data_IF_804414084286
#
_entry.id   IF_804414084286
#
_cell.length_a   1.000
_cell.length_b   1.000
_cell.length_c   1.000
_cell.angle_alpha   90.00
_cell.angle_beta   90.00
_cell.angle_gamma   90.00
#
_symmetry.space_group_name_H-M   'P 1'
#
loop_
_entity.id
_entity.type
_entity.pdbx_description
1 polymer ?
#
# COMPACT_ATOMS: atom_id res chain seq x y z
N UNK A 1 9.87 45.60 12.40
CA UNK A 1 10.43 44.54 12.29
C UNK A 1 10.10 43.80 12.79
N UNK A 2 10.54 43.46 14.45
CA UNK A 2 10.61 42.33 15.39
C UNK A 2 8.98 41.97 14.82
N UNK A 3 7.96 42.45 15.35
CA UNK A 3 6.59 42.56 15.02
C UNK A 3 6.34 41.41 13.87
N UNK A 4 6.91 42.04 12.84
CA UNK A 4 6.16 41.46 11.61
C UNK A 4 6.87 39.78 11.17
N UNK A 5 7.99 39.62 12.07
CA UNK A 5 9.07 38.57 12.27
C UNK A 5 8.02 37.69 13.17
N UNK A 6 7.60 37.93 14.34
CA UNK A 6 6.70 37.37 14.69
C UNK A 6 5.17 36.75 14.74
N UNK A 7 4.98 37.42 13.54
CA UNK A 7 3.56 37.29 13.00
C UNK A 7 3.72 36.28 11.83
N UNK A 8 4.77 36.38 11.39
CA UNK A 8 5.38 35.35 10.18
C UNK A 8 5.74 33.83 10.77
N UNK A 9 6.06 33.91 12.10
CA UNK A 9 6.27 32.86 12.64
C UNK A 9 5.22 32.06 13.12
N UNK A 10 4.40 32.60 13.21
CA UNK A 10 2.77 32.26 14.28
C UNK A 10 2.11 31.81 12.67
N UNK A 11 2.42 32.20 11.54
CA UNK A 11 1.56 32.07 10.67
C UNK A 11 2.44 30.41 9.78
N UNK A 12 3.52 30.68 9.72
CA UNK A 12 4.58 29.22 9.56
C UNK A 12 4.03 28.04 10.48
N UNK A 13 3.55 28.62 11.46
CA UNK A 13 3.57 27.23 12.67
C UNK A 13 1.56 26.91 12.48
N UNK A 14 0.84 27.98 12.18
CA UNK A 14 -0.21 27.26 11.78
C UNK A 14 -0.45 26.53 10.58
N UNK A 15 0.21 27.03 9.49
CA UNK A 15 0.25 26.38 8.46
C UNK A 15 0.97 24.61 7.97
N UNK A 16 1.62 24.43 9.10
CA UNK A 16 2.49 23.17 8.66
C UNK A 16 1.60 22.18 9.52
N UNK A 17 0.55 22.09 10.54
CA UNK A 17 -0.54 21.00 11.20
C UNK A 17 -1.44 21.19 10.06
N UNK A 18 -1.72 21.60 9.25
CA UNK A 18 -3.12 21.40 8.29
C UNK A 18 -2.40 21.16 6.79
N UNK A 19 -1.44 20.97 6.49
CA UNK A 19 -0.56 20.96 5.22
C UNK A 19 -1.10 19.08 4.97
N UNK A 20 -0.84 18.24 6.31
CA UNK A 20 -0.78 16.99 6.56
C UNK A 20 -2.01 16.12 6.74
N UNK A 21 -3.32 16.95 6.46
CA UNK A 21 -4.33 16.61 6.43
C UNK A 21 -4.71 16.98 4.91
N UNK A 22 -4.24 17.45 3.94
CA UNK A 22 -4.31 17.74 2.88
C UNK A 22 -4.24 16.71 1.52
N UNK A 23 -3.66 15.39 1.91
CA UNK A 23 -3.44 14.75 1.19
C UNK A 23 -4.23 13.36 1.34
N UNK A 24 -5.06 12.77 0.60
CA UNK A 24 -5.40 11.52 0.90
C UNK A 24 -4.64 10.43 1.26
N UNK A 25 -5.31 10.06 2.74
CA UNK A 25 -3.89 8.80 2.85
C UNK A 25 -3.96 7.39 1.37
N UNK A 26 -3.36 6.97 1.67
CA UNK A 26 -3.04 5.94 0.57
C UNK A 26 -4.34 4.98 1.16
N UNK A 27 -4.88 4.80 2.39
CA UNK A 27 -6.00 4.17 2.85
C UNK A 27 -7.06 4.47 2.31
N UNK A 28 -7.17 5.86 2.11
CA UNK A 28 -8.18 6.32 1.05
C UNK A 28 -8.62 6.17 0.06
N UNK A 29 -6.91 5.75 -0.51
CA UNK A 29 -6.92 6.20 -2.35
C UNK A 29 -7.23 4.17 -2.40
N UNK A 30 -6.79 3.55 -1.27
CA UNK A 30 -7.05 1.73 -1.43
C UNK A 30 -8.47 1.07 -1.14
N UNK A 31 -9.40 2.23 -0.59
CA UNK A 31 -11.18 1.91 -0.57
C UNK A 31 -11.27 2.96 -1.90
N UNK A 32 -11.39 4.05 -2.00
CA UNK A 32 -12.02 4.21 -3.56
C UNK A 32 -11.70 3.40 -4.76
N UNK A 33 -10.59 2.24 -4.64
CA UNK A 33 -10.21 1.97 -5.77
C UNK A 33 -10.40 0.09 -5.58
N UNK A 34 -10.44 -0.16 -4.35
CA UNK A 34 -10.53 -1.70 -4.16
C UNK A 34 -11.73 -1.63 -3.37
N UNK A 35 -12.63 -0.81 -2.74
CA UNK A 35 -13.56 -1.16 -1.11
C UNK A 35 -12.83 -2.01 -0.23
N UNK A 36 -11.28 -1.42 -0.22
CA UNK A 36 -10.63 -2.41 0.71
C UNK A 36 -10.00 -1.11 2.24
N UNK A 37 -10.90 -1.33 3.40
CA UNK A 37 -10.23 -0.76 4.52
C UNK A 37 -9.54 -0.97 5.18
N UNK A 38 -8.00 -0.29 5.32
CA UNK A 38 -6.76 -0.70 5.92
C UNK A 38 -7.52 -0.75 7.93
N UNK A 39 -7.01 -1.57 8.27
CA UNK A 39 -7.71 -1.35 9.89
C UNK A 39 -7.02 -0.73 10.76
N UNK A 40 -6.81 0.44 10.96
CA UNK A 40 -6.49 1.74 11.29
C UNK A 40 -6.41 1.34 12.97
N UNK A 41 -7.17 0.65 13.34
CA UNK A 41 -7.13 0.27 15.08
C UNK A 41 -6.07 -0.44 15.08
N UNK A 42 -5.29 -1.44 14.16
CA UNK A 42 -4.61 -2.18 14.57
C UNK A 42 -2.67 -1.64 14.56
N UNK A 43 -3.15 -0.31 15.07
CA UNK A 43 -1.73 0.54 15.06
C UNK A 43 -0.56 0.04 13.74
N UNK A 44 -0.62 0.64 12.68
CA UNK A 44 -0.43 0.62 11.21
C UNK A 44 0.69 1.71 11.62
N UNK A 45 1.78 0.86 10.86
CA UNK A 45 3.29 1.86 10.28
C UNK A 45 3.65 1.50 8.83
N UNK A 46 3.59 2.45 8.24
CA UNK A 46 4.13 2.18 6.62
C UNK A 46 5.45 2.67 6.84
N UNK A 47 6.23 1.07 6.11
CA UNK A 47 7.90 1.12 6.27
C UNK A 47 8.44 1.00 5.14
N UNK A 48 7.79 1.05 3.91
CA UNK A 48 7.95 0.85 2.74
C UNK A 48 6.85 1.25 1.82
N UNK A 49 7.64 2.24 0.71
CA UNK A 49 6.44 2.28 -0.52
C UNK A 49 7.11 2.58 -2.02
N UNK A 50 6.98 2.27 -3.01
CA UNK A 50 7.75 2.30 -4.06
C UNK A 50 6.82 2.52 -5.12
N UNK A 51 6.66 3.15 -6.06
CA UNK A 51 5.87 3.30 -7.00
C UNK A 51 6.49 3.66 -8.19
N UNK A 52 5.46 3.08 -9.32
CA UNK A 52 6.36 3.70 -11.00
C UNK A 52 6.07 5.66 -10.93
N UNK A 53 7.28 6.00 -11.73
CA UNK A 53 7.03 7.23 -11.41
C UNK A 53 5.66 7.70 -12.51
N UNK A 54 5.56 9.19 -12.39
CA UNK A 54 3.76 9.51 -12.18
C UNK A 54 3.18 9.62 -13.61
N UNK A 55 2.32 8.85 -14.28
CA UNK A 55 2.04 8.93 -15.78
C UNK A 55 1.11 10.19 -15.18
N UNK A 56 0.66 10.35 -16.78
CA UNK A 56 -0.32 11.20 -16.71
C UNK A 56 -1.84 10.78 -16.67
N UNK A 57 -1.87 9.50 -17.02
CA UNK A 57 -3.05 9.09 -16.55
C UNK A 57 -3.62 8.10 -15.17
N UNK A 58 -2.32 8.03 -14.39
CA UNK A 58 -2.49 7.40 -13.13
C UNK A 58 -1.94 5.66 -13.25
N UNK A 59 -1.97 5.05 -14.28
CA UNK A 59 -1.67 3.78 -14.85
C UNK A 59 -0.10 4.01 -14.22
N UNK A 60 0.03 2.23 -13.73
CA UNK A 60 1.58 1.98 -13.39
C UNK A 60 1.37 1.47 -12.05
N UNK A 61 2.48 0.87 -11.39
CA UNK A 61 2.26 -0.04 -9.91
C UNK A 61 2.93 0.96 -9.03
N UNK A 62 1.72 0.31 -7.62
CA UNK A 62 2.07 0.58 -6.42
C UNK A 62 2.58 0.03 -5.79
N UNK A 63 3.35 0.21 -4.39
CA UNK A 63 3.49 -1.28 -3.78
C UNK A 63 3.75 -0.13 -2.05
N UNK A 64 3.26 -0.73 -1.07
CA UNK A 64 3.17 -0.54 0.22
C UNK A 64 3.68 -1.12 0.88
N UNK A 65 3.97 -1.25 1.95
CA UNK A 65 4.52 -2.45 3.38
C UNK A 65 3.71 -1.59 4.69
N UNK A 66 3.26 -2.39 5.13
CA UNK A 66 2.73 -2.24 6.51
C UNK A 66 3.11 -3.18 7.69
N UNK A 67 3.69 -2.37 8.42
CA UNK A 67 3.68 -2.69 9.71
C UNK A 67 2.37 -2.89 10.67
N UNK A 68 2.50 -4.01 11.25
CA UNK A 68 1.37 -3.86 12.51
C UNK A 68 1.36 -4.32 13.94
N UNK A 69 0.80 -3.86 14.82
CA UNK A 69 0.82 -4.29 15.98
C UNK A 69 -0.07 -5.95 16.73
N UNK A 70 -1.34 -5.32 16.04
CA UNK A 70 -2.18 -6.39 16.13
C UNK A 70 -2.96 -6.92 15.05
N UNK A 71 -2.66 -8.47 15.03
CA UNK A 71 -2.61 -9.56 13.93
C UNK A 71 -4.49 -9.48 13.75
N UNK A 72 -5.05 -9.69 14.87
CA UNK A 72 -6.57 -10.09 14.80
C UNK A 72 -7.34 -9.46 14.05
N UNK A 73 -7.14 -7.67 13.86
CA UNK A 73 -8.10 -7.22 12.79
C UNK A 73 -7.37 -7.17 11.08
N UNK A 74 -6.27 -7.68 11.01
CA UNK A 74 -5.79 -8.10 9.74
C UNK A 74 -6.36 -9.42 9.08
N UNK A 75 -6.30 -10.64 10.19
CA UNK A 75 -7.03 -11.92 10.03
C UNK A 75 -8.25 -11.75 9.69
N UNK A 76 -8.99 -10.53 9.81
CA UNK A 76 -10.80 -10.55 9.77
C UNK A 76 -10.89 -9.58 9.00
N UNK A 77 -9.86 -9.20 8.30
CA UNK A 77 -9.74 -8.07 6.96
C UNK A 77 -10.54 -8.82 5.83
N UNK A 78 -9.85 -10.09 5.36
CA UNK A 78 -10.53 -10.89 4.02
C UNK A 78 -10.22 -12.38 4.37
N UNK A 79 -11.33 -12.76 3.76
CA UNK A 79 -10.98 -14.48 3.58
C UNK A 79 -9.79 -14.63 2.56
N UNK A 80 -8.53 -14.77 3.92
CA UNK A 80 -7.53 -15.01 3.26
C UNK A 80 -7.26 -16.46 2.49
N UNK A 81 -6.59 -16.72 1.60
CA UNK A 81 -6.12 -18.33 0.78
C UNK A 81 -4.78 -18.17 1.34
N UNK A 82 -4.19 -19.48 1.17
CA UNK A 82 -2.84 -20.27 0.68
C UNK A 82 -2.12 -20.31 -0.37
N UNK A 83 -3.17 -20.40 -0.95
CA UNK A 83 -2.88 -21.02 -2.37
C UNK A 83 -2.42 -19.81 -3.38
N UNK A 84 -1.61 -20.70 -4.08
CA UNK A 84 -1.17 -19.87 -5.93
C UNK A 84 -2.64 -20.18 -6.59
N UNK A 85 -3.02 -18.72 -7.88
CA UNK A 85 -3.48 -18.73 -8.49
C UNK A 85 -3.28 -17.84 -9.41
N UNK A 86 -3.60 -18.15 -10.95
CA UNK A 86 -3.78 -17.06 -11.55
C UNK A 86 -4.31 -15.93 -11.84
N UNK A 87 -3.28 -15.06 -12.17
CA UNK A 87 -4.04 -13.34 -12.54
C UNK A 87 -4.15 -13.64 -13.77
N UNK A 88 -4.59 -12.09 -14.23
CA UNK A 88 -4.55 -11.56 -16.08
C UNK A 88 -3.60 -12.13 -16.51
N UNK A 89 -2.39 -11.55 -16.13
CA UNK A 89 -1.22 -11.97 -17.30
C UNK A 89 0.13 -12.81 -16.70
N UNK A 90 -0.11 -13.97 -15.60
CA UNK A 90 0.82 -14.51 -15.39
C UNK A 90 -0.11 -15.59 -14.12
N UNK A 91 0.72 -16.90 -14.39
CA UNK A 91 0.06 -18.17 -13.72
C UNK A 91 0.10 -18.27 -12.51
N UNK A 92 1.12 -17.51 -11.94
CA UNK A 92 0.91 -17.73 -10.29
C UNK A 92 0.83 -16.04 -9.93
N UNK A 93 0.25 -15.96 -8.28
CA UNK A 93 0.35 -14.40 -7.72
C UNK A 93 1.61 -14.14 -7.21
N UNK A 94 2.33 -15.46 -7.19
CA UNK A 94 4.04 -15.12 -6.83
C UNK A 94 4.54 -14.74 -7.66
N UNK A 95 4.26 -15.17 -9.16
CA UNK A 95 5.24 -14.55 -9.99
C UNK A 95 4.74 -13.19 -10.70
N UNK A 96 3.25 -13.08 -10.43
CA UNK A 96 2.93 -11.68 -10.75
C UNK A 96 3.58 -10.63 -10.17
N UNK A 97 3.83 -10.70 -8.76
CA UNK A 97 4.39 -9.82 -7.86
C UNK A 97 5.41 -9.49 -7.97
N UNK A 98 6.58 -10.76 -8.35
CA UNK A 98 7.27 -10.16 -8.54
C UNK A 98 7.94 -9.66 -9.58
N UNK A 99 6.91 -10.11 -11.11
CA UNK A 99 7.19 -9.03 -12.43
C UNK A 99 7.02 -7.98 -12.12
N UNK A 100 6.04 -7.53 -11.41
CA UNK A 100 5.47 -5.78 -10.77
C UNK A 100 6.96 -5.53 -10.22
N UNK A 101 7.37 -5.75 -8.77
CA UNK A 101 8.16 -5.51 -7.87
C UNK A 101 9.65 -5.38 -8.55
N UNK A 102 9.74 -6.02 -9.28
CA UNK A 102 10.98 -6.15 -10.91
C UNK A 102 10.96 -4.56 -11.57
N UNK A 103 9.97 -4.49 -12.26
CA UNK A 103 9.39 -3.28 -13.31
C UNK A 103 9.70 -2.20 -12.45
N UNK A 104 9.32 -1.81 -11.25
CA UNK A 104 10.15 -1.18 -10.08
C UNK A 104 11.02 -1.12 -9.12
N UNK A 105 11.68 -1.90 -9.85
CA UNK A 105 12.98 -1.88 -8.90
C UNK A 105 12.92 -2.26 -7.30
N UNK A 106 11.66 -2.77 -6.94
CA UNK A 106 12.23 -3.07 -5.83
C UNK A 106 13.14 -3.61 -4.94
N UNK A 107 13.97 -3.61 -3.87
CA UNK A 107 14.98 -4.94 -3.38
C UNK A 107 14.83 -6.15 -2.96
N UNK A 108 15.45 -7.22 -3.21
CA UNK A 108 14.94 -8.33 -2.38
C UNK A 108 14.09 -8.29 -1.13
N UNK A 109 14.89 -7.05 -0.14
CA UNK A 109 15.17 -7.37 1.12
C UNK A 109 13.28 -6.92 1.53
N UNK A 110 13.02 -6.31 0.81
CA UNK A 110 11.78 -5.38 1.10
C UNK A 110 10.43 -6.10 0.12
N UNK A 111 10.71 -7.13 -0.28
CA UNK A 111 9.89 -7.96 -0.73
C UNK A 111 8.97 -8.90 0.07
N UNK A 112 7.82 -9.33 -0.37
CA UNK A 112 7.40 -10.68 0.91
C UNK A 112 7.65 -11.88 0.59
N UNK A 113 8.25 -12.84 1.42
CA UNK A 113 8.24 -13.94 1.83
C UNK A 113 6.99 -14.94 1.02
N UNK A 114 6.93 -15.20 -0.03
CA UNK A 114 5.28 -15.53 -0.66
C UNK A 114 5.13 -17.03 0.09
N UNK A 115 6.09 -17.59 0.30
CA UNK A 115 5.59 -18.91 1.42
C UNK A 115 5.56 -18.61 2.22
N UNK A 116 4.92 -17.75 3.22
CA UNK A 116 4.96 -17.47 4.33
C UNK A 116 3.86 -17.23 4.60
N UNK A 117 3.64 -16.07 3.16
CA UNK A 117 2.18 -15.55 3.35
C UNK A 117 0.98 -15.75 3.42
N UNK A 118 0.10 -15.64 4.02
CA UNK A 118 -1.56 -15.65 3.04
C UNK A 118 -1.55 -14.75 2.21
N UNK A 119 -2.55 -14.87 0.75
CA UNK A 119 -3.28 -14.13 0.29
C UNK A 119 -4.24 -13.97 -0.33
N UNK A 120 -4.57 -12.49 -0.96
CA UNK A 120 -5.91 -12.35 -1.06
C UNK A 120 -5.26 -11.34 -2.63
N UNK A 121 -6.68 -11.54 -3.61
CA UNK A 121 -6.32 -10.95 -4.54
C UNK A 121 -7.68 -11.03 -5.59
N UNK A 122 -7.86 -9.59 -6.45
CA UNK A 122 -8.96 -9.04 -7.19
C UNK A 122 -8.63 -8.38 -8.46
N UNK A 123 -9.35 -8.29 -9.21
CA UNK A 123 -8.94 -7.66 -11.09
C UNK A 123 -10.09 -6.87 -10.83
N UNK A 124 -9.95 -6.17 -11.53
CA UNK A 124 -11.30 -4.68 -12.12
C UNK A 124 -11.20 -5.14 -13.48
N UNK A 125 -12.59 -4.83 -14.37
CA UNK A 125 -13.16 -4.67 -15.89
C UNK A 125 -11.84 -3.59 -17.01
N UNK A 126 -11.20 -2.74 -16.28
CA UNK A 126 -9.95 -2.24 -17.17
C UNK A 126 -8.64 -3.33 -17.09
N UNK A 127 -8.82 -4.26 -16.46
CA UNK A 127 -7.79 -5.28 -16.18
C UNK A 127 -6.47 -4.60 -14.89
N UNK A 128 -7.00 -3.88 -14.48
CA UNK A 128 -6.22 -3.43 -13.46
C UNK A 128 -6.23 -4.82 -12.16
N UNK A 129 -5.36 -4.59 -11.46
CA UNK A 129 -5.36 -5.87 -10.70
C UNK A 129 -4.83 -5.48 -9.05
N UNK A 130 -5.30 -5.79 -7.81
CA UNK A 130 -4.52 -5.95 -6.55
C UNK A 130 -4.42 -7.07 -6.13
N UNK A 131 -2.94 -7.48 -5.33
CA UNK A 131 -2.46 -8.51 -4.82
C UNK A 131 -2.48 -7.84 -3.15
N UNK A 132 -2.84 -8.68 -2.25
CA UNK A 132 -2.12 -8.59 -0.67
C UNK A 132 -1.63 -10.20 -0.23
N UNK A 133 -0.92 -9.72 -0.09
CA UNK A 133 0.21 -10.59 0.68
C UNK A 133 0.07 -10.29 2.16
N UNK A 134 -0.03 -11.38 3.60
CA UNK A 134 0.11 -11.00 4.74
C UNK A 134 0.80 -11.54 5.59
N UNK A 135 2.19 -11.51 5.95
CA UNK A 135 2.67 -12.38 6.81
C UNK A 135 2.65 -12.08 8.23
N UNK A 136 1.78 -13.00 8.85
CA UNK A 136 1.42 -12.80 10.29
C UNK A 136 2.45 -12.92 11.43
N UNK A 137 4.10 -13.91 10.90
CA UNK A 137 4.68 -14.25 11.71
C UNK A 137 5.91 -12.98 12.34
N UNK A 138 6.14 -11.54 11.16
CA UNK A 138 6.81 -10.57 11.06
C UNK A 138 5.86 -9.39 11.34
N UNK A 139 4.08 -9.50 10.67
CA UNK A 139 3.34 -8.55 11.48
C UNK A 139 3.62 -7.71 9.88
N UNK A 140 3.95 -7.90 8.52
CA UNK A 140 3.74 -7.54 7.70
C UNK A 140 3.04 -7.80 6.49
N UNK A 141 1.95 -6.38 6.01
CA UNK A 141 1.45 -6.21 4.96
C UNK A 141 2.04 -6.35 4.09
N UNK A 142 1.69 -6.84 2.62
CA UNK A 142 2.42 -6.14 1.12
C UNK A 142 1.00 -5.89 0.78
N UNK A 143 1.02 -4.47 0.17
CA UNK A 143 -0.01 -4.54 -0.72
C UNK A 143 0.23 -3.82 -2.04
N UNK A 144 0.14 -4.84 -3.39
CA UNK A 144 0.95 -4.57 -4.57
C UNK A 144 -0.26 -4.24 -5.46
N UNK A 145 -0.80 -3.10 -6.30
CA UNK A 145 -1.34 -2.65 -7.44
C UNK A 145 -0.90 -2.55 -8.50
N UNK A 146 -1.99 -2.98 -9.23
CA UNK A 146 -1.34 -2.60 -11.17
C UNK A 146 -2.18 -1.89 -11.49
N UNK A 147 -2.42 -0.66 -11.97
CA UNK A 147 -3.26 0.20 -12.48
C UNK A 147 -2.94 0.15 -13.87
N UNK A 148 -4.19 -0.24 -15.18
CA UNK A 148 -4.13 -0.09 -16.68
C UNK A 148 -4.75 1.33 -17.26
#
# INVERSE_FOLDING_TARGET
>A
MKRILIILALLLLLGTGSIVRLFPSYSSVLESNWDVSLPVKAVLTEVYSKQTEDSFHGDGIRYHIYSYRYEDYIDLMFAWSSNERKTIYYSSLSETASAWLDEIEVPITERPKYYACSNWYRSQSDNSEIIIFWDSEINMLYIIESFI
#
